data_IF_549173292616
#
_entry.id   IF_549173292616
#
_cell.length_a   1.000
_cell.length_b   1.000
_cell.length_c   1.000
_cell.angle_alpha   90.00
_cell.angle_beta   90.00
_cell.angle_gamma   90.00
#
_symmetry.space_group_name_H-M   'P 1'
#
loop_
_entity.id
_entity.type
_entity.pdbx_description
1 polymer ?
#
# COMPACT_ATOMS: atom_id res chain seq x y z
N UNK A 1 -4.95 2.84 10.30
CA UNK A 1 -4.37 2.68 8.53
C UNK A 1 -6.06 2.25 7.63
N UNK A 2 -6.38 3.27 6.96
CA UNK A 2 -8.15 2.82 6.78
C UNK A 2 -7.99 2.81 5.31
N UNK A 3 -8.50 2.00 3.94
CA UNK A 3 -8.81 1.75 2.89
C UNK A 3 -9.84 0.97 2.32
N UNK A 4 -10.24 1.95 1.19
CA UNK A 4 -11.58 1.14 0.14
C UNK A 4 -10.77 0.64 -0.77
N UNK A 5 -10.62 -0.45 -1.22
CA UNK A 5 -10.40 -1.50 -2.13
C UNK A 5 -11.70 -1.60 -3.19
N UNK A 6 -11.50 -1.03 -4.66
CA UNK A 6 -12.26 -1.05 -6.09
C UNK A 6 -11.43 -1.81 -6.97
N UNK A 7 -12.66 -2.55 -7.30
CA UNK A 7 -12.20 -3.72 -7.64
C UNK A 7 -13.50 -4.31 -9.10
N UNK A 8 -13.17 -4.86 -9.98
CA UNK A 8 -14.47 -5.45 -10.79
C UNK A 8 -14.89 -6.68 -10.51
N UNK A 9 -14.08 -7.26 -10.04
CA UNK A 9 -14.19 -8.38 -9.12
C UNK A 9 -14.87 -8.50 -7.75
N UNK A 10 -15.44 -9.57 -7.79
CA UNK A 10 -16.35 -10.16 -6.12
C UNK A 10 -14.94 -10.76 -5.32
N UNK A 11 -14.96 -11.07 -4.08
CA UNK A 11 -13.83 -12.19 -3.58
C UNK A 11 -12.60 -11.63 -2.52
N UNK A 12 -11.65 -12.44 -2.15
CA UNK A 12 -10.77 -12.21 -1.37
C UNK A 12 -10.62 -12.99 0.01
N UNK A 13 -9.57 -13.29 -0.21
CA UNK A 13 -8.99 -13.83 1.19
C UNK A 13 -7.77 -13.14 2.48
N UNK A 14 -8.14 -13.73 3.55
CA UNK A 14 -7.50 -12.79 4.56
C UNK A 14 -6.53 -13.93 4.97
N UNK A 15 -5.37 -13.78 4.97
CA UNK A 15 -3.77 -14.66 5.41
C UNK A 15 -3.62 -14.00 6.72
N UNK A 16 -3.58 -15.26 7.67
CA UNK A 16 -2.69 -14.67 8.98
C UNK A 16 -1.12 -15.88 8.42
N UNK A 17 -0.04 -15.39 8.41
CA UNK A 17 1.11 -16.29 8.21
C UNK A 17 1.99 -15.88 9.24
N UNK A 18 2.42 -17.06 10.60
CA UNK A 18 3.29 -16.95 11.64
C UNK A 18 4.41 -16.95 11.17
N UNK A 19 5.23 -16.03 12.20
CA UNK A 19 7.02 -16.32 11.54
C UNK A 19 7.71 -17.32 11.88
N UNK A 20 8.38 -17.28 10.97
CA UNK A 20 9.15 -18.29 10.66
C UNK A 20 10.99 -18.17 10.80
N UNK A 21 11.65 -19.43 11.04
CA UNK A 21 12.80 -19.55 11.28
C UNK A 21 13.08 -19.70 9.29
N UNK A 22 14.15 -19.06 8.60
CA UNK A 22 14.08 -18.94 7.42
C UNK A 22 15.53 -18.53 6.92
N UNK A 23 16.62 -19.88 6.27
CA UNK A 23 17.49 -19.75 6.16
C UNK A 23 18.65 -18.58 7.07
N UNK A 24 18.41 -19.33 8.78
CA UNK A 24 19.22 -18.45 9.86
C UNK A 24 18.38 -17.15 10.25
N UNK A 25 17.39 -16.79 9.25
CA UNK A 25 16.95 -15.30 9.63
C UNK A 25 15.28 -15.84 10.28
N UNK A 26 14.97 -15.12 11.01
CA UNK A 26 13.34 -15.18 11.47
C UNK A 26 12.37 -13.89 10.66
N UNK A 27 11.75 -14.52 10.15
CA UNK A 27 10.56 -13.53 9.49
C UNK A 27 9.27 -12.80 10.55
N UNK A 28 9.26 -11.46 10.20
CA UNK A 28 7.64 -11.48 10.89
C UNK A 28 6.94 -12.04 10.53
N UNK A 29 5.73 -11.53 11.96
CA UNK A 29 4.20 -12.10 11.74
C UNK A 29 3.86 -11.46 10.89
N UNK A 30 2.51 -11.91 10.23
CA UNK A 30 1.64 -10.80 8.78
C UNK A 30 0.55 -10.97 8.65
N UNK A 31 -0.63 -9.82 8.70
CA UNK A 31 -1.94 -10.29 8.21
C UNK A 31 -1.89 -9.79 6.59
N UNK A 32 -2.43 -10.26 5.90
CA UNK A 32 -2.27 -9.91 4.62
C UNK A 32 -3.70 -10.36 3.78
N UNK A 33 -4.17 -9.10 2.58
CA UNK A 33 -5.35 -9.00 2.22
C UNK A 33 -4.94 -9.66 0.63
N UNK A 34 -5.72 -10.86 0.27
CA UNK A 34 -4.97 -10.93 -1.07
C UNK A 34 -6.49 -11.29 -2.10
N UNK A 35 -6.36 -11.05 -3.45
CA UNK A 35 -7.50 -11.74 -4.17
C UNK A 35 -6.92 -12.17 -5.86
N UNK A 36 -5.81 -11.91 -6.07
CA UNK A 36 -5.14 -12.49 -7.31
C UNK A 36 -4.16 -13.87 -7.33
N UNK A 37 -5.40 -14.46 -6.34
CA UNK A 37 -3.85 -15.86 -5.75
C UNK A 37 -2.78 -15.49 -5.22
N UNK A 38 -2.19 -16.97 -4.70
CA UNK A 38 -0.89 -17.33 -3.88
C UNK A 38 -0.01 -15.93 -3.79
N UNK A 39 0.42 -15.42 -2.79
CA UNK A 39 1.50 -14.62 -2.56
C UNK A 39 1.68 -13.03 -3.51
N UNK A 40 0.29 -12.77 -3.47
CA UNK A 40 0.11 -11.18 -4.32
C UNK A 40 -1.31 -10.49 -3.56
N UNK A 41 -0.32 -10.07 -2.58
CA UNK A 41 -1.44 -9.17 -1.69
C UNK A 41 -1.39 -7.96 -2.08
N UNK A 42 -2.51 -7.41 -1.70
CA UNK A 42 -2.92 -6.08 -2.17
C UNK A 42 -2.92 -5.34 -0.95
N UNK A 43 -2.80 -5.67 0.34
CA UNK A 43 -2.09 -5.10 1.11
C UNK A 43 -1.83 -5.97 2.42
N UNK A 44 -0.86 -5.78 3.84
CA UNK A 44 -1.45 -6.09 4.77
C UNK A 44 -0.37 -5.61 5.64
N UNK A 45 -0.28 -5.58 7.04
CA UNK A 45 0.43 -5.53 8.15
C UNK A 45 1.12 -6.79 8.67
N UNK A 46 2.12 -5.77 9.09
CA UNK A 46 3.14 -7.23 10.06
C UNK A 46 3.03 -6.53 11.69
N UNK A 47 3.42 -7.12 12.04
CA UNK A 47 3.44 -7.77 13.80
C UNK A 47 3.98 -6.15 14.40
N UNK A 48 5.11 -6.08 13.64
CA UNK A 48 5.76 -4.50 14.21
C UNK A 48 4.89 -3.66 14.10
N UNK A 49 3.56 -3.69 13.29
CA UNK A 49 2.63 -2.52 13.23
C UNK A 49 3.12 -1.70 11.25
N UNK A 50 4.00 -2.22 10.72
CA UNK A 50 4.43 -1.63 9.33
C UNK A 50 3.05 -2.42 8.51
N UNK A 51 2.41 -1.36 8.08
CA UNK A 51 1.20 -1.29 7.14
C UNK A 51 1.97 -1.14 5.45
N UNK A 52 1.73 -1.92 4.75
CA UNK A 52 1.36 -1.83 3.32
C UNK A 52 0.54 -1.87 2.20
N UNK A 53 -0.29 -1.18 2.10
CA UNK A 53 -1.02 -0.43 1.03
C UNK A 53 -1.14 -0.44 -0.63
N UNK A 54 -1.50 -1.31 -1.79
CA UNK A 54 -0.99 -0.40 -2.87
C UNK A 54 -2.33 0.51 -3.21
N UNK A 55 -2.13 1.56 -4.42
CA UNK A 55 -2.94 1.89 -5.56
C UNK A 55 -2.58 1.19 -6.80
N UNK A 56 -3.37 1.09 -7.95
CA UNK A 56 -3.17 0.86 -9.20
C UNK A 56 -3.17 2.68 -9.63
N UNK A 57 -1.94 3.14 -10.50
CA UNK A 57 -1.81 3.87 -11.56
C UNK A 57 -1.99 3.21 -13.09
N UNK A 58 -2.91 4.39 -13.44
CA UNK A 58 -2.26 4.17 -15.81
C UNK A 58 -0.98 4.60 -15.29
N UNK A 59 -0.37 3.66 -16.49
CA UNK A 59 1.07 3.90 -17.15
C UNK A 59 1.78 5.15 -17.50
N UNK A 60 1.09 5.78 -17.95
CA UNK A 60 1.40 7.45 -18.36
C UNK A 60 1.59 8.06 -17.45
N UNK A 61 0.96 8.18 -16.58
CA UNK A 61 1.34 8.95 -15.22
C UNK A 61 2.87 8.04 -14.25
N UNK A 62 3.23 6.81 -14.72
CA UNK A 62 4.04 6.33 -14.15
C UNK A 62 4.54 5.47 -14.93
N UNK A 63 5.23 5.41 -16.22
CA UNK A 63 6.20 4.91 -17.32
C UNK A 63 7.20 3.76 -16.56
N UNK A 64 7.10 2.27 -16.66
CA UNK A 64 8.44 1.73 -16.61
C UNK A 64 9.64 2.09 -16.85
N UNK A 65 10.60 2.03 -15.87
CA UNK A 65 12.10 2.26 -16.16
C UNK A 65 12.32 1.09 -16.78
N UNK A 66 13.54 1.08 -17.86
CA UNK A 66 13.69 0.23 -18.30
C UNK A 66 14.85 -0.25 -17.04
N UNK A 67 15.42 -1.89 -17.98
CA UNK A 67 15.92 -2.48 -16.64
C UNK A 67 17.22 -1.54 -16.08
N UNK A 68 17.02 -1.61 -14.54
CA UNK A 68 18.07 -1.03 -13.99
C UNK A 68 19.20 -1.58 -13.83
N UNK A 69 19.84 -3.05 -14.18
CA UNK A 69 20.69 -4.14 -13.73
C UNK A 69 20.30 -4.45 -11.98
N UNK A 70 19.37 -3.96 -11.27
CA UNK A 70 19.04 -4.61 -10.20
C UNK A 70 18.70 -6.25 -10.45
N UNK A 71 19.48 -6.88 -9.38
CA UNK A 71 19.64 -8.34 -9.42
C UNK A 71 18.18 -9.01 -9.26
N UNK A 72 17.60 -8.34 -7.96
CA UNK A 72 16.56 -8.89 -7.95
C UNK A 72 15.17 -8.39 -8.65
N UNK A 73 14.65 -9.27 -9.22
CA UNK A 73 13.58 -9.04 -10.00
C UNK A 73 12.31 -9.58 -8.90
N UNK A 74 11.37 -8.82 -9.37
CA UNK A 74 10.38 -9.08 -8.03
C UNK A 74 8.73 -8.53 -9.00
N UNK A 75 7.83 -9.48 -8.72
CA UNK A 75 6.29 -9.08 -8.68
C UNK A 75 5.85 -7.52 -7.78
N UNK A 76 5.42 -6.59 -8.56
CA UNK A 76 5.02 -5.33 -7.72
C UNK A 76 3.87 -6.26 -6.54
N UNK A 77 2.83 -6.63 -6.77
CA UNK A 77 1.90 -7.50 -5.48
C UNK A 77 2.82 -8.38 -4.55
N UNK A 78 4.31 -9.19 -5.32
CA UNK A 78 4.51 -10.21 -4.11
C UNK A 78 5.61 -9.39 -3.68
N UNK A 79 6.53 -8.19 -3.88
CA UNK A 79 7.10 -7.00 -3.34
C UNK A 79 6.70 -7.08 -1.83
N UNK A 80 5.25 -6.86 -1.86
CA UNK A 80 4.33 -5.98 -0.49
C UNK A 80 4.86 -7.23 1.07
N UNK A 81 4.54 -8.83 0.26
CA UNK A 81 4.57 -9.80 1.35
C UNK A 81 6.44 -9.67 1.62
N UNK A 82 7.27 -9.46 0.44
CA UNK A 82 8.84 -9.79 0.29
C UNK A 82 9.14 -8.77 1.25
N UNK A 83 8.58 -7.69 2.19
CA UNK A 83 9.19 -6.46 2.37
C UNK A 83 8.28 -6.40 4.09
N UNK A 84 7.17 -7.09 4.02
CA UNK A 84 6.27 -7.27 5.57
C UNK A 84 7.15 -8.40 6.20
N UNK A 85 7.97 -9.22 5.40
CA UNK A 85 8.37 -10.30 6.31
C UNK A 85 9.71 -9.80 6.74
N UNK A 86 9.91 -8.49 6.22
CA UNK A 86 11.76 -8.27 6.65
C UNK A 86 11.91 -7.20 7.07
N UNK A 87 10.93 -5.90 6.81
CA UNK A 87 11.13 -4.95 7.87
C UNK A 87 9.96 -4.41 8.72
N UNK A 88 10.36 -3.46 9.77
CA UNK A 88 9.92 -3.31 10.86
C UNK A 88 9.55 -1.67 10.64
N UNK A 89 10.17 -1.23 9.55
CA UNK A 89 9.98 0.31 9.27
C UNK A 89 9.94 0.82 8.20
N UNK A 90 9.05 2.16 8.26
CA UNK A 90 8.63 2.37 6.76
C UNK A 90 10.15 2.88 5.99
N UNK A 91 11.16 2.97 6.34
CA UNK A 91 12.90 3.58 5.89
C UNK A 91 13.09 2.16 5.45
N UNK A 92 13.09 1.11 6.60
CA UNK A 92 13.38 -0.47 6.03
C UNK A 92 13.09 -1.05 4.62
N UNK A 93 11.27 -0.53 4.62
CA UNK A 93 10.61 -0.81 3.56
C UNK A 93 10.84 -0.52 2.63
N UNK A 94 10.97 0.75 2.63
CA UNK A 94 12.13 1.67 1.44
C UNK A 94 12.93 1.08 0.77
N UNK A 95 13.99 1.08 1.65
CA UNK A 95 15.38 0.74 1.19
C UNK A 95 15.33 -0.80 0.46
N UNK A 96 14.68 -1.75 1.48
CA UNK A 96 14.44 -3.22 0.20
C UNK A 96 13.19 -3.22 -0.86
N UNK A 97 12.35 -1.82 -1.16
CA UNK A 97 11.94 -1.80 -2.24
C UNK A 97 12.96 -1.28 -3.55
N UNK A 98 13.63 -0.21 -2.76
CA UNK A 98 14.94 -0.08 -3.84
C UNK A 98 16.12 -0.39 -4.20
N UNK A 99 16.07 -2.15 -3.64
CA UNK A 99 16.88 -3.45 -3.81
C UNK A 99 16.28 -4.38 -5.18
N UNK A 100 14.96 -3.87 -5.44
CA UNK A 100 14.22 -4.61 -6.67
C UNK A 100 13.85 -3.66 -7.65
N UNK A 101 14.02 -4.86 -8.92
CA UNK A 101 13.46 -4.45 -9.89
C UNK A 101 12.12 -4.64 -10.21
N UNK A 102 11.44 -4.02 -10.03
CA UNK A 102 9.55 -4.48 -9.63
C UNK A 102 9.10 -4.66 -11.07
N UNK A 103 8.67 -5.94 -11.10
CA UNK A 103 7.69 -5.83 -12.50
C UNK A 103 6.18 -6.17 -12.36
N UNK A 104 5.43 -5.75 -13.23
CA UNK A 104 3.70 -5.92 -13.27
C UNK A 104 3.96 -6.98 -14.27
N UNK A 105 3.64 -8.38 -13.52
CA UNK A 105 3.19 -9.17 -14.65
C UNK A 105 1.84 -9.42 -14.56
N UNK A 106 0.83 -9.10 -13.54
CA UNK A 106 -1.13 -9.12 -13.64
C UNK A 106 -1.63 -7.99 -14.01
N UNK A 107 -1.20 -6.89 -13.97
CA UNK A 107 -2.11 -6.13 -14.59
C UNK A 107 -1.97 -5.31 -16.22
N UNK A 108 -2.63 -5.39 -17.36
CA UNK A 108 -2.31 -5.55 -18.57
C UNK A 108 -1.26 -4.31 -18.45
N UNK A 109 -0.65 -4.50 -19.86
CA UNK A 109 0.72 -3.40 -20.19
C UNK A 109 0.51 -1.99 -19.81
N UNK A 110 -0.60 -1.38 -19.49
CA UNK A 110 -1.20 0.12 -19.39
C UNK A 110 -1.91 -0.08 -17.20
N UNK A 111 -1.19 -0.69 -17.03
CA UNK A 111 -1.32 -0.09 -15.14
C UNK A 111 -0.32 -0.29 -14.05
N UNK A 112 0.17 0.33 -13.31
CA UNK A 112 1.29 0.43 -12.39
C UNK A 112 0.82 0.10 -11.27
N UNK A 113 1.33 0.32 -10.33
CA UNK A 113 1.64 0.01 -8.30
C UNK A 113 2.23 1.36 -8.14
N UNK A 114 1.46 2.06 -6.79
CA UNK A 114 2.32 2.21 -5.66
C UNK A 114 1.76 2.15 -4.73
N UNK A 115 2.69 2.71 -4.03
CA UNK A 115 2.43 1.94 -2.46
C UNK A 115 2.05 3.10 -1.01
N UNK A 116 1.43 3.21 -0.35
CA UNK A 116 1.51 3.51 0.77
C UNK A 116 2.14 2.88 1.72
N UNK A 117 3.25 3.17 2.38
CA UNK A 117 3.78 2.55 3.12
C UNK A 117 3.64 3.17 4.74
N UNK A 118 3.26 2.68 5.63
CA UNK A 118 3.07 3.70 7.18
C UNK A 118 3.61 2.62 8.77
N UNK A 119 4.34 3.17 9.53
CA UNK A 119 4.66 2.25 10.42
C UNK A 119 3.94 2.99 11.80
N UNK A 120 3.97 2.41 13.12
CA UNK A 120 3.60 2.24 14.40
C UNK A 120 3.88 4.07 14.78
N UNK A 121 5.05 4.39 14.72
CA UNK A 121 5.59 5.75 14.82
C UNK A 121 5.39 6.94 14.26
N UNK A 122 4.09 6.76 13.09
CA UNK A 122 3.58 7.35 12.25
C UNK A 122 4.54 7.99 11.32
N UNK A 123 5.55 7.57 10.56
CA UNK A 123 6.15 7.21 9.49
C UNK A 123 5.23 7.50 8.34
N UNK A 124 5.18 8.10 7.37
CA UNK A 124 4.85 7.08 6.06
C UNK A 124 5.74 7.69 4.76
N UNK A 125 5.44 6.80 3.70
CA UNK A 125 6.30 6.82 2.35
C UNK A 125 5.35 6.52 1.28
N UNK A 126 5.38 7.39 0.43
CA UNK A 126 4.37 7.19 -0.52
C UNK A 126 5.31 6.48 -1.82
N UNK A 127 5.71 5.27 -2.49
CA UNK A 127 6.61 4.35 -3.11
C UNK A 127 6.31 3.87 -4.71
N UNK A 128 7.10 4.70 -5.44
CA UNK A 128 6.36 4.18 -6.79
C UNK A 128 7.62 3.91 -7.80
N UNK A 129 7.83 2.79 -8.29
CA UNK A 129 9.22 2.30 -8.77
C UNK A 129 9.31 3.52 -10.01
N UNK A 130 10.55 4.02 -10.07
CA UNK A 130 10.90 5.16 -10.97
C UNK A 130 10.85 6.68 -10.67
N UNK A 131 9.71 6.82 -9.24
CA UNK A 131 9.54 7.99 -9.22
C UNK A 131 10.13 8.22 -7.77
N UNK A 132 10.68 9.28 -7.42
CA UNK A 132 11.33 9.87 -6.03
C UNK A 132 10.26 9.45 -5.07
N UNK A 133 10.50 8.84 -4.02
CA UNK A 133 9.67 8.28 -2.71
C UNK A 133 9.54 9.30 -1.89
N UNK A 134 8.54 9.60 -1.51
CA UNK A 134 7.75 10.63 -0.58
C UNK A 134 7.94 10.64 0.26
N UNK A 135 8.43 10.61 1.64
CA UNK A 135 8.70 10.41 3.03
C UNK A 135 8.27 11.26 3.90
N UNK A 136 7.18 11.11 5.08
CA UNK A 136 6.78 12.31 5.67
C UNK A 136 6.72 11.36 7.20
N UNK A 137 6.87 12.08 8.34
CA UNK A 137 6.08 11.85 9.61
C UNK A 137 5.29 12.54 9.81
N UNK A 138 4.49 11.78 10.41
CA UNK A 138 2.82 12.49 10.86
C UNK A 138 3.14 12.76 12.38
N UNK A 139 2.64 13.97 12.59
CA UNK A 139 2.46 13.86 14.40
C UNK A 139 0.54 13.61 14.51
N UNK A 140 0.68 13.31 16.42
CA UNK A 140 -0.58 12.78 16.73
C UNK A 140 -1.68 13.49 15.82
N UNK A 141 -2.65 12.87 15.47
CA UNK A 141 -4.39 13.88 14.90
C UNK A 141 -3.91 14.35 13.39
N UNK A 142 -2.92 13.74 12.77
CA UNK A 142 -2.63 14.22 11.58
C UNK A 142 -2.83 12.80 10.72
N UNK A 143 -3.10 12.74 9.34
CA UNK A 143 -2.88 11.98 8.37
C UNK A 143 -2.54 12.07 7.12
N UNK A 144 -2.76 11.22 6.54
CA UNK A 144 -2.33 11.43 4.70
C UNK A 144 -3.25 11.03 3.92
N UNK A 145 -3.04 10.72 2.77
CA UNK A 145 -4.41 10.09 1.76
C UNK A 145 -3.63 9.39 0.32
N UNK A 146 -3.74 8.76 0.02
CA UNK A 146 -3.65 8.05 -1.58
C UNK A 146 -4.53 7.32 -2.31
N UNK A 147 -4.45 7.79 -3.48
CA UNK A 147 -5.51 7.21 -4.35
C UNK A 147 -4.96 6.75 -5.67
N UNK A 148 -5.40 6.04 -6.63
CA UNK A 148 -5.07 6.05 -7.52
C UNK A 148 -4.11 6.73 -8.75
N UNK A 149 -4.00 8.41 -8.26
CA UNK A 149 -3.10 9.20 -9.21
C UNK A 149 -1.97 9.07 -8.18
N UNK A 150 -0.69 9.06 -8.53
CA UNK A 150 0.60 9.55 -7.68
C UNK A 150 0.67 11.03 -7.28
N UNK A 151 1.62 11.01 -5.59
CA UNK A 151 1.22 11.96 -5.22
C UNK A 151 2.29 12.75 -5.53
N UNK A 152 3.41 12.18 -6.68
CA UNK A 152 4.42 13.28 -7.34
C UNK A 152 3.44 14.06 -7.88
N UNK A 153 2.40 13.98 -8.90
CA UNK A 153 1.44 14.92 -9.86
C UNK A 153 0.78 15.73 -9.18
N UNK A 154 0.85 16.94 -9.51
CA UNK A 154 -0.93 17.54 -9.28
C UNK A 154 -1.85 17.45 -10.13
N UNK A 155 -3.10 16.34 -9.21
CA UNK A 155 -4.22 15.81 -10.26
C UNK A 155 -5.48 16.78 -9.57
N UNK A 156 -5.63 17.53 -10.35
CA UNK A 156 -6.22 18.88 -9.85
C UNK A 156 -7.82 17.95 -9.68
N UNK A 157 -8.37 17.18 -10.12
CA UNK A 157 -10.32 16.91 -9.91
C UNK A 157 -9.74 15.36 -9.44
N UNK A 158 -9.73 14.32 -8.41
CA UNK A 158 -9.91 13.53 -7.77
C UNK A 158 -10.67 13.88 -6.60
N UNK A 159 -11.96 13.14 -7.08
CA UNK A 159 -13.30 14.14 -5.77
C UNK A 159 -12.57 12.57 -4.56
N UNK A 160 -12.48 11.84 -4.56
CA UNK A 160 -12.00 10.92 -3.58
C UNK A 160 -11.29 11.52 -2.85
N UNK A 161 -9.94 11.52 -3.25
CA UNK A 161 -9.09 12.43 -2.48
C UNK A 161 -9.20 13.92 -2.03
N UNK A 162 -9.75 14.96 -2.75
CA UNK A 162 -10.07 15.98 -2.11
C UNK A 162 -11.26 15.66 -1.04
N UNK A 163 -12.11 14.63 -0.86
CA UNK A 163 -13.21 14.33 -0.27
C UNK A 163 -12.69 14.05 1.23
N UNK A 164 -12.02 13.28 0.89
CA UNK A 164 -10.86 12.47 1.96
C UNK A 164 -10.18 13.58 2.85
N UNK A 165 -9.16 14.09 1.93
CA UNK A 165 -7.97 15.17 2.52
C UNK A 165 -8.75 16.29 3.63
N UNK A 166 -10.31 17.00 3.02
CA UNK A 166 -10.53 17.75 3.77
C UNK A 166 -10.94 17.22 5.28
N UNK A 167 -11.64 16.27 5.13
CA UNK A 167 -12.30 15.45 5.82
C UNK A 167 -11.18 14.63 7.12
N UNK A 168 -10.09 14.65 6.88
CA UNK A 168 -9.02 13.76 7.44
C UNK A 168 -8.79 14.08 8.96
N UNK A 169 -8.50 15.70 9.25
CA UNK A 169 -8.57 15.80 10.71
C UNK A 169 -10.04 15.89 11.76
N UNK A 170 -10.94 15.21 10.89
CA UNK A 170 -11.99 14.45 11.56
C UNK A 170 -12.16 13.52 12.33
N UNK A 171 -10.80 12.29 11.57
CA UNK A 171 -11.02 10.96 11.71
C UNK A 171 -9.93 11.17 12.82
N UNK A 172 -10.89 10.23 14.09
CA UNK A 172 -9.86 10.19 15.81
C UNK A 172 -9.86 8.68 16.27
N UNK A 173 -10.91 8.06 15.30
CA UNK A 173 -10.74 6.15 15.48
C UNK A 173 -11.40 5.51 14.35
N UNK A 174 -11.69 4.45 14.63
CA UNK A 174 -11.48 3.54 13.94
C UNK A 174 -13.38 3.86 12.91
N UNK A 175 -14.18 4.28 14.58
CA UNK A 175 -15.45 4.43 13.63
C UNK A 175 -15.53 5.51 12.78
N UNK A 176 -15.01 6.59 13.01
CA UNK A 176 -14.74 7.84 12.44
C UNK A 176 -13.89 7.44 10.79
N UNK A 177 -13.08 6.88 10.97
CA UNK A 177 -12.32 6.27 10.05
C UNK A 177 -13.09 5.26 8.76
N UNK A 178 -14.03 4.77 9.29
CA UNK A 178 -14.64 4.17 8.84
C UNK A 178 -16.17 4.98 8.10
N UNK A 179 -16.63 5.82 8.83
CA UNK A 179 -17.21 6.82 8.04
C UNK A 179 -17.00 7.08 7.32
N UNK A 180 -15.59 7.66 6.83
CA UNK A 180 -14.88 8.76 6.36
C UNK A 180 -14.61 7.95 4.96
N UNK A 181 -14.39 6.59 5.16
CA UNK A 181 -14.23 5.43 3.64
C UNK A 181 -15.71 5.50 3.23
N UNK A 182 -16.49 4.98 3.77
CA UNK A 182 -18.12 5.20 3.33
C UNK A 182 -17.96 6.28 2.26
N UNK A 183 -17.88 7.58 2.41
CA UNK A 183 -18.29 8.95 1.35
C UNK A 183 -17.78 9.10 0.45
N UNK A 184 -16.67 7.59 -0.02
CA UNK A 184 -15.52 8.00 -0.87
C UNK A 184 -15.75 6.53 -1.72
N UNK A 185 -16.72 5.47 -1.23
CA UNK A 185 -16.96 4.11 -1.92
C UNK A 185 -17.82 4.81 -2.95
N UNK A 186 -17.47 4.03 -3.82
CA UNK A 186 -18.00 3.47 -5.68
C UNK A 186 -18.88 2.54 -5.81
N UNK A 187 -19.78 2.79 -4.82
CA UNK A 187 -20.68 1.72 -4.75
C UNK A 187 -20.61 0.02 -5.35
N UNK A 188 -20.94 -0.49 -6.30
CA UNK A 188 -20.53 -2.19 -6.46
C UNK A 188 -19.38 -2.20 -6.96
N UNK A 189 -18.52 -0.87 -7.21
CA UNK A 189 -16.53 -1.23 -7.49
C UNK A 189 -16.31 -1.58 -5.68
N UNK A 190 -16.68 -0.62 -4.60
CA UNK A 190 -15.80 -0.91 -3.32
C UNK A 190 -16.36 -2.72 -3.30
N UNK A 191 -15.07 -3.08 -3.03
CA UNK A 191 -15.74 -4.91 -2.73
C UNK A 191 -15.47 -4.88 -1.58
N UNK A 192 -14.25 -4.44 -0.35
CA UNK A 192 -14.25 -4.44 1.08
C UNK A 192 -13.19 -2.64 1.38
N UNK A 193 -13.82 -2.38 2.92
CA UNK A 193 -13.65 -1.01 3.07
C UNK A 193 -12.62 -1.96 4.50
N UNK A 194 -11.78 -1.34 5.10
CA UNK A 194 -10.82 -2.17 6.51
C UNK A 194 -10.34 -0.61 6.69
N UNK A 195 -10.04 -1.03 8.21
CA UNK A 195 -9.62 -0.01 9.23
C UNK A 195 -8.72 -0.89 9.66
N UNK A 196 -7.34 -0.61 9.98
CA UNK A 196 -6.08 -1.46 10.68
C UNK A 196 -6.10 -0.20 11.98
N UNK A 197 -5.51 -1.03 13.30
CA UNK A 197 -5.05 0.24 14.13
C UNK A 197 -3.22 -0.80 14.30
N UNK A 198 -2.36 0.56 13.93
CA UNK A 198 -1.17 0.40 14.28
C UNK A 198 -0.92 0.62 15.69
N UNK A 199 -0.20 -0.63 16.73
CA UNK A 199 -0.10 -0.24 17.91
C UNK A 199 1.16 0.09 18.57
#
# INVERSE_FOLDING_TARGET
MGRNFDWLQKGGTLHYIPSQRVYGSQTTELFLIEQMGVDKPYEGINETGLFIGCAVTPIDLNPPKSDNGKALKMDELGAIRFVLERAATTQEAVNLMETMSLNNSYLDYFLRLHFLIADSDGNIAFYQSGDKTLCKSLEKGQGDVMTNFPKSRTIENCWRYNTVLRQLNSVKDMETSMKLLETVMQGESTKFTGCLVMY
#
